data_IF_393077827594
#
_entry.id   IF_393077827594
#
_cell.length_a   1.000
_cell.length_b   1.000
_cell.length_c   1.000
_cell.angle_alpha   90.00
_cell.angle_beta   90.00
_cell.angle_gamma   90.00
#
_symmetry.space_group_name_H-M   'P 1'
#
loop_
_entity.id
_entity.type
_entity.pdbx_description
1 polymer ?
#
# COMPACT_ATOMS: atom_id res chain seq x y z
N UNK A 1 14.36 -40.01 33.91
CA UNK A 1 15.64 -39.46 33.34
C UNK A 1 14.38 -38.20 32.63
N UNK A 2 14.08 -37.37 32.94
CA UNK A 2 12.56 -36.58 32.67
C UNK A 2 13.07 -35.64 31.51
N UNK A 3 12.07 -35.88 30.48
CA UNK A 3 11.71 -34.83 29.29
C UNK A 3 10.69 -33.70 29.92
N UNK A 4 11.21 -32.30 29.93
CA UNK A 4 10.48 -31.39 30.37
C UNK A 4 11.08 -30.25 29.45
N UNK A 5 10.49 -29.72 28.01
CA UNK A 5 10.86 -28.65 27.65
C UNK A 5 9.72 -27.62 28.57
N UNK A 6 10.39 -26.05 28.78
CA UNK A 6 9.43 -24.54 28.87
C UNK A 6 8.69 -24.77 27.85
N UNK A 7 7.26 -24.92 27.52
CA UNK A 7 6.45 -24.14 26.45
C UNK A 7 5.99 -22.81 27.36
N UNK A 8 6.73 -21.91 26.99
CA UNK A 8 6.68 -19.87 27.36
C UNK A 8 6.18 -19.34 26.18
N UNK A 9 4.68 -20.00 25.92
CA UNK A 9 3.95 -19.22 24.68
C UNK A 9 3.35 -17.89 25.75
N UNK A 10 3.90 -17.13 25.58
CA UNK A 10 3.72 -15.83 25.81
C UNK A 10 3.65 -15.06 24.87
N UNK A 11 1.97 -15.28 24.26
CA UNK A 11 1.12 -14.59 23.26
C UNK A 11 0.68 -13.33 23.70
N UNK A 12 1.63 -12.16 23.57
CA UNK A 12 1.16 -11.06 23.48
C UNK A 12 0.58 -10.62 22.48
N UNK A 13 -0.52 -10.75 22.59
CA UNK A 13 -1.48 -10.36 22.01
C UNK A 13 -1.67 -8.88 22.39
N UNK A 14 -1.12 -8.02 21.75
CA UNK A 14 -0.91 -6.52 21.10
C UNK A 14 -2.35 -6.36 20.01
N UNK A 15 -3.46 -6.63 21.29
CA UNK A 15 -5.21 -6.05 20.32
C UNK A 15 -5.01 -4.39 20.12
N UNK A 16 -4.98 -4.25 18.49
CA UNK A 16 -4.88 -3.02 18.05
C UNK A 16 -6.48 -3.05 18.25
N UNK A 17 -6.65 -1.83 19.11
CA UNK A 17 -8.22 -2.25 19.20
C UNK A 17 -9.14 -0.89 18.10
N UNK A 18 -9.88 -1.75 17.52
CA UNK A 18 -10.70 -1.69 16.76
C UNK A 18 -11.50 -0.54 17.00
N UNK A 19 -12.02 0.02 18.15
CA UNK A 19 -12.82 1.50 18.97
C UNK A 19 -12.19 2.90 18.21
N UNK A 20 -11.08 2.64 18.18
CA UNK A 20 -9.91 3.98 17.74
C UNK A 20 -10.46 4.47 16.61
N UNK A 21 -11.02 3.89 15.12
CA UNK A 21 -11.95 3.86 14.34
C UNK A 21 -13.11 4.87 14.57
N UNK A 22 -14.06 4.62 15.32
CA UNK A 22 -15.56 4.49 15.47
C UNK A 22 -15.56 6.36 15.65
N UNK A 23 -14.50 7.02 16.27
CA UNK A 23 -14.57 8.45 16.64
C UNK A 23 -14.45 9.85 15.79
N UNK A 24 -13.78 9.28 14.55
CA UNK A 24 -13.50 9.98 13.09
C UNK A 24 -15.02 10.63 12.48
N UNK A 25 -15.73 9.65 12.46
CA UNK A 25 -16.88 9.90 11.44
C UNK A 25 -17.99 11.20 11.45
N UNK A 26 -17.78 11.85 12.04
CA UNK A 26 -18.21 13.45 12.70
C UNK A 26 -17.93 14.61 11.85
N UNK A 27 -18.48 15.00 10.84
CA UNK A 27 -18.73 16.22 10.24
C UNK A 27 -17.72 16.63 9.37
N UNK A 28 -17.53 17.12 7.88
CA UNK A 28 -18.07 18.49 7.39
C UNK A 28 -17.80 18.28 5.94
N UNK A 29 -18.94 19.41 5.58
CA UNK A 29 -19.57 19.81 3.92
C UNK A 29 -18.40 19.78 3.36
N UNK A 30 -18.90 19.93 1.92
CA UNK A 30 -18.72 20.91 0.75
C UNK A 30 -17.43 21.83 0.40
N UNK A 31 -16.73 22.05 -0.74
CA UNK A 31 -17.15 22.82 -1.75
C UNK A 31 -15.84 22.90 -2.73
N UNK A 32 -16.22 23.78 -4.16
CA UNK A 32 -15.89 23.24 -5.35
C UNK A 32 -14.41 24.19 -6.09
N UNK A 33 -14.10 23.64 -6.78
CA UNK A 33 -13.07 24.70 -7.49
C UNK A 33 -12.69 23.88 -9.11
N UNK A 34 -12.39 24.84 -10.02
CA UNK A 34 -12.34 24.71 -11.40
C UNK A 34 -11.04 25.45 -12.27
N UNK A 35 -11.21 24.34 -13.46
CA UNK A 35 -10.15 24.55 -14.74
C UNK A 35 -8.71 24.59 -14.72
N UNK A 36 -7.95 24.19 -15.90
CA UNK A 36 -6.91 24.40 -16.49
C UNK A 36 -6.38 23.34 -17.13
N UNK A 37 -6.58 23.29 -18.27
CA UNK A 37 -5.73 22.09 -18.77
C UNK A 37 -4.19 22.44 -19.65
N UNK A 38 -3.11 21.43 -19.48
CA UNK A 38 -2.17 21.33 -20.47
C UNK A 38 -1.07 20.82 -19.88
N UNK A 39 -0.46 19.88 -20.20
CA UNK A 39 0.66 19.24 -20.56
C UNK A 39 1.69 18.99 -19.31
N UNK A 40 1.61 17.64 -18.13
CA UNK A 40 2.64 17.14 -17.45
C UNK A 40 1.85 16.08 -16.55
N UNK A 41 1.03 15.21 -17.76
CA UNK A 41 0.19 14.43 -17.40
C UNK A 41 0.41 13.09 -17.07
N UNK A 42 1.60 13.01 -16.24
CA UNK A 42 1.69 11.56 -14.75
C UNK A 42 2.05 12.77 -13.72
N UNK A 43 2.14 13.92 -13.92
CA UNK A 43 2.35 14.93 -11.97
C UNK A 43 1.02 15.48 -12.00
N UNK A 44 0.06 14.90 -12.33
CA UNK A 44 -1.28 15.75 -12.21
C UNK A 44 -2.07 15.69 -11.10
N UNK A 45 -1.24 16.69 -9.86
CA UNK A 45 -1.82 16.58 -8.68
C UNK A 45 -1.60 15.24 -7.48
N UNK A 46 -0.08 15.20 -7.79
CA UNK A 46 0.50 14.27 -6.37
C UNK A 46 0.44 14.77 -5.27
N UNK A 47 -0.67 14.49 -4.49
CA UNK A 47 -0.77 15.31 -2.93
C UNK A 47 0.20 14.86 -2.56
N UNK A 48 1.37 15.02 -2.74
CA UNK A 48 2.94 14.31 -1.86
C UNK A 48 2.55 14.50 -0.25
N UNK A 49 2.18 13.59 0.41
CA UNK A 49 2.91 13.09 1.88
C UNK A 49 4.61 12.84 1.71
N UNK A 50 5.59 13.71 1.20
CA UNK A 50 6.98 13.81 0.92
C UNK A 50 7.64 12.94 1.74
N UNK A 51 6.71 12.50 3.14
CA UNK A 51 8.03 12.33 3.95
C UNK A 51 7.45 10.89 4.11
N UNK A 52 6.38 10.04 4.36
CA UNK A 52 5.69 8.53 3.77
C UNK A 52 5.83 7.59 2.80
N UNK A 53 6.46 8.15 1.50
CA UNK A 53 6.79 7.29 0.78
C UNK A 53 5.60 7.05 -0.07
N UNK A 54 4.59 8.00 0.33
CA UNK A 54 3.29 7.36 -0.07
C UNK A 54 2.75 9.15 -0.67
N UNK A 55 2.07 8.51 -2.66
CA UNK A 55 1.44 9.90 -3.23
C UNK A 55 0.33 8.96 -3.78
N UNK A 56 -0.62 9.78 -3.52
CA UNK A 56 -1.96 9.60 -4.14
C UNK A 56 -2.01 10.81 -5.60
N UNK A 57 -2.81 10.27 -6.38
CA UNK A 57 -3.32 11.00 -7.57
C UNK A 57 -4.84 10.89 -7.60
N UNK A 58 -5.38 11.84 -8.60
CA UNK A 58 -7.06 12.22 -8.83
C UNK A 58 -7.11 11.25 -9.77
N UNK A 59 -6.62 10.67 -10.67
CA UNK A 59 -6.89 9.11 -11.18
C UNK A 59 -7.34 8.14 -10.01
N UNK A 60 -7.07 8.23 -8.86
CA UNK A 60 -7.02 6.60 -7.95
C UNK A 60 -5.70 5.95 -8.22
N UNK A 61 -4.28 6.11 -8.22
CA UNK A 61 -3.07 5.82 -7.61
C UNK A 61 -2.77 5.98 -6.87
N UNK A 62 -2.42 5.25 -6.12
CA UNK A 62 -2.01 5.10 -4.98
C UNK A 62 -0.51 4.88 -5.00
N UNK A 63 1.00 5.29 -5.23
CA UNK A 63 2.01 5.09 -4.92
C UNK A 63 2.57 4.57 -3.85
N UNK A 64 2.99 3.63 -3.54
CA UNK A 64 4.00 3.24 -2.34
C UNK A 64 5.18 3.13 -2.55
N UNK A 65 6.44 3.63 -2.54
CA UNK A 65 7.70 3.63 -2.04
C UNK A 65 7.90 3.07 -1.24
N UNK A 66 9.12 2.05 -1.38
CA UNK A 66 9.42 1.07 -0.21
C UNK A 66 10.95 1.14 -0.11
N UNK A 67 11.68 2.01 0.34
CA UNK A 67 13.32 2.39 0.47
C UNK A 67 14.13 1.67 1.73
N UNK A 68 15.17 1.27 0.76
CA UNK A 68 16.26 0.48 1.93
C UNK A 68 16.13 -0.84 2.49
N UNK A 69 16.36 -0.57 3.84
CA UNK A 69 15.90 -1.50 4.83
C UNK A 69 15.15 -1.17 5.96
N UNK A 70 13.58 -1.50 6.03
CA UNK A 70 12.23 -0.59 6.48
C UNK A 70 12.22 -1.45 7.98
N UNK A 71 12.29 -0.34 8.61
CA UNK A 71 12.15 -0.85 10.13
C UNK A 71 10.28 -0.79 10.43
N UNK A 72 9.99 -2.10 11.13
CA UNK A 72 8.28 -2.03 11.53
C UNK A 72 8.15 -0.76 11.04
N UNK A 73 7.99 0.03 12.25
CA UNK A 73 7.73 1.24 12.29
C UNK A 73 7.83 2.42 11.52
N UNK A 74 8.54 2.39 10.32
CA UNK A 74 8.49 2.78 9.13
C UNK A 74 6.99 2.71 8.34
N UNK A 75 7.19 1.29 7.99
CA UNK A 75 5.74 0.38 7.35
C UNK A 75 4.20 1.02 8.12
N UNK A 76 4.43 0.56 9.82
CA UNK A 76 3.34 1.09 10.63
C UNK A 76 2.82 2.31 10.54
N UNK A 77 3.49 3.26 10.13
CA UNK A 77 3.56 4.96 9.87
C UNK A 77 3.55 5.15 8.19
N UNK A 78 3.66 4.22 7.37
CA UNK A 78 2.76 3.88 6.17
C UNK A 78 1.63 3.52 6.50
N UNK A 79 1.28 2.45 6.94
CA UNK A 79 -0.06 1.69 7.03
C UNK A 79 -1.36 3.10 7.26
N UNK A 80 -0.77 3.83 8.14
CA UNK A 80 -1.68 4.92 9.26
C UNK A 80 -1.92 6.07 8.39
N UNK A 81 -0.45 6.57 7.50
CA UNK A 81 -0.82 7.51 6.40
C UNK A 81 -1.47 7.06 5.55
N UNK A 82 -1.61 5.76 4.76
CA UNK A 82 -2.16 4.94 4.04
C UNK A 82 -3.90 5.14 4.15
N UNK A 83 -4.61 4.54 5.41
CA UNK A 83 -5.52 4.57 5.91
C UNK A 83 -5.91 6.19 6.60
N UNK A 84 -5.38 6.84 6.38
CA UNK A 84 -5.75 8.34 7.07
C UNK A 84 -6.02 9.17 5.33
N UNK A 85 -5.02 8.96 4.34
CA UNK A 85 -5.50 9.70 2.82
C UNK A 85 -6.67 8.74 2.60
N UNK A 86 -6.73 7.52 2.46
CA UNK A 86 -7.99 6.53 1.55
C UNK A 86 -9.35 6.78 2.40
N UNK A 87 -9.05 6.71 3.93
CA UNK A 87 -10.35 7.72 4.28
C UNK A 87 -11.06 8.80 3.98
N UNK A 88 -10.09 9.85 3.47
CA UNK A 88 -9.98 10.98 3.79
C UNK A 88 -10.27 11.54 1.99
N UNK A 89 -9.15 10.54 1.29
CA UNK A 89 -8.94 11.02 -0.18
C UNK A 89 -10.49 11.15 -0.97
N UNK A 90 -10.29 12.10 -1.72
CA UNK A 90 -11.91 12.52 -2.55
C UNK A 90 -11.75 11.74 -3.84
N UNK A 91 -11.24 10.65 -3.91
CA UNK A 91 -11.09 10.00 -5.26
C UNK A 91 -11.46 8.46 -4.63
N UNK A 92 -11.95 7.15 -5.61
CA UNK A 92 -12.21 6.38 -5.61
C UNK A 92 -11.10 5.76 -6.10
N UNK A 93 -10.38 4.86 -5.12
CA UNK A 93 -8.94 4.09 -5.52
C UNK A 93 -9.14 2.90 -6.46
N UNK A 94 -8.12 2.98 -7.39
CA UNK A 94 -8.26 1.85 -8.65
C UNK A 94 -7.09 1.27 -8.89
N UNK A 95 -5.60 1.94 -8.57
CA UNK A 95 -4.47 0.88 -8.49
C UNK A 95 -3.63 1.14 -7.07
N UNK A 96 -2.86 0.57 -6.78
CA UNK A 96 -2.03 0.51 -5.74
C UNK A 96 -0.46 0.27 -6.54
N UNK A 97 0.50 0.77 -6.48
CA UNK A 97 1.50 0.88 -7.41
C UNK A 97 2.80 0.64 -5.89
N UNK A 98 3.25 -0.76 -5.85
CA UNK A 98 3.90 -0.96 -5.32
C UNK A 98 5.93 -0.82 -5.67
N UNK A 99 6.11 0.40 -5.46
CA UNK A 99 7.93 0.81 -5.97
C UNK A 99 8.36 -0.34 -4.52
N UNK A 100 9.44 -1.15 -5.23
CA UNK A 100 10.36 -1.74 -4.18
C UNK A 100 11.77 -1.58 -4.77
N UNK A 101 11.76 -1.07 -5.69
CA UNK A 101 12.99 -0.60 -6.60
C UNK A 101 14.52 -0.54 -5.65
N UNK A 102 14.18 0.49 -4.78
CA UNK A 102 15.37 0.66 -3.69
C UNK A 102 14.91 0.00 -2.42
N UNK A 103 14.34 -1.34 -2.44
CA UNK A 103 14.69 -2.14 -1.35
C UNK A 103 15.36 -3.19 -1.44
N UNK A 104 16.56 -3.15 -0.30
CA UNK A 104 17.81 -4.18 0.00
C UNK A 104 17.41 -5.62 0.20
N UNK A 105 16.53 -4.80 1.55
CA UNK A 105 16.13 -6.44 2.29
C UNK A 105 14.78 -6.25 3.38
N UNK A 106 14.43 -7.13 3.47
CA UNK A 106 12.55 -7.00 4.14
C UNK A 106 12.54 -7.91 5.34
N UNK A 107 13.13 -7.37 7.06
CA UNK A 107 13.11 -8.17 8.00
C UNK A 107 11.96 -9.04 8.12
N UNK A 108 12.42 -9.90 8.99
CA UNK A 108 11.10 -10.72 9.42
C UNK A 108 9.76 -10.13 10.16
N UNK A 109 10.84 -8.66 10.85
CA UNK A 109 9.16 -8.06 11.55
C UNK A 109 8.82 -7.08 10.94
N UNK A 110 9.06 -6.29 9.74
CA UNK A 110 9.22 -5.92 9.08
C UNK A 110 8.08 -6.67 7.51
N UNK A 111 8.74 -7.70 7.30
CA UNK A 111 8.02 -8.86 6.59
C UNK A 111 5.75 -8.42 7.21
N UNK A 112 6.36 -8.85 8.30
CA UNK A 112 5.38 -9.11 8.82
C UNK A 112 3.65 -7.76 9.13
N UNK A 113 4.92 -6.82 9.10
CA UNK A 113 4.06 -5.51 9.43
C UNK A 113 3.31 -4.80 8.10
N UNK A 114 4.26 -5.25 6.56
CA UNK A 114 4.41 -5.38 5.42
C UNK A 114 2.76 -6.28 5.11
N UNK A 115 2.91 -7.52 5.32
CA UNK A 115 1.69 -8.58 5.11
C UNK A 115 0.13 -7.79 5.99
N UNK A 116 0.71 -7.19 7.38
CA UNK A 116 -0.48 -6.35 7.73
C UNK A 116 -0.86 -5.40 6.81
N UNK A 117 -0.08 -4.47 6.47
CA UNK A 117 -0.57 -3.45 5.57
C UNK A 117 -1.66 -4.12 4.18
N UNK A 118 -0.85 -4.80 3.55
CA UNK A 118 -1.53 -5.94 2.31
C UNK A 118 -2.53 -6.28 2.71
N UNK A 119 -2.85 -7.24 4.09
CA UNK A 119 -4.30 -7.42 4.08
C UNK A 119 -5.30 -6.73 4.85
N UNK A 120 -4.69 -5.57 5.59
CA UNK A 120 -5.60 -4.30 5.58
C UNK A 120 -6.31 -3.86 4.34
N UNK A 121 -5.19 -3.61 3.59
CA UNK A 121 -5.55 -2.77 2.11
C UNK A 121 -6.65 -3.72 1.20
N UNK A 122 -6.01 -5.34 1.34
CA UNK A 122 -7.12 -5.92 0.81
C UNK A 122 -8.46 -6.19 1.41
N UNK A 123 -8.72 -6.01 2.58
CA UNK A 123 -9.88 -6.37 3.69
C UNK A 123 -10.94 -4.79 3.26
N UNK A 124 -10.21 -3.50 3.03
CA UNK A 124 -10.92 -2.49 2.56
C UNK A 124 -11.42 -2.56 1.17
N UNK A 125 -10.41 -3.04 -0.15
CA UNK A 125 -11.01 -2.91 -1.23
C UNK A 125 -10.94 -3.67 -1.91
N UNK A 126 -10.70 -5.52 -1.52
CA UNK A 126 -10.85 -6.39 -2.14
C UNK A 126 -10.38 -6.51 -4.10
N UNK A 127 -11.45 -7.07 -4.49
CA UNK A 127 -11.04 -7.15 -5.66
C UNK A 127 -11.58 -6.04 -6.81
N UNK A 128 -11.65 -4.77 -6.19
CA UNK A 128 -12.25 -3.20 -6.51
C UNK A 128 -10.45 -2.52 -7.19
N UNK A 129 -9.64 -2.91 -6.47
CA UNK A 129 -8.27 -2.79 -6.64
C UNK A 129 -7.29 -3.40 -7.14
N UNK A 130 -6.39 -2.75 -7.91
CA UNK A 130 -5.90 -4.13 -8.88
C UNK A 130 -4.17 -3.06 -8.08
N UNK A 131 -3.20 -4.11 -7.54
CA UNK A 131 -1.86 -4.18 -7.51
C UNK A 131 -0.91 -4.22 -8.46
N UNK A 132 0.04 -3.43 -8.79
CA UNK A 132 1.20 -3.05 -9.93
C UNK A 132 2.46 -3.40 -8.64
N UNK A 133 3.08 -4.34 -8.96
CA UNK A 133 4.54 -4.65 -8.11
C UNK A 133 5.39 -4.36 -8.79
N UNK A 134 6.19 -3.29 -8.52
CA UNK A 134 7.21 -2.44 -9.86
C UNK A 134 8.88 -2.84 -8.88
N UNK A 135 9.86 -3.36 -9.69
CA UNK A 135 11.40 -3.82 -9.57
C UNK A 135 11.80 -4.31 -8.37
N UNK A 136 12.62 -3.70 -8.12
CA UNK A 136 13.35 -4.63 -6.58
C UNK A 136 13.88 -6.08 -7.17
N UNK A 137 14.52 -6.40 -5.65
CA UNK A 137 15.02 -7.63 -5.67
C UNK A 137 14.13 -9.17 -6.10
N UNK A 138 14.24 -10.00 -6.80
CA UNK A 138 13.53 -10.98 -7.12
C UNK A 138 13.18 -11.62 -6.43
N UNK A 139 13.87 -11.85 -4.86
CA UNK A 139 13.27 -12.73 -4.09
C UNK A 139 11.61 -11.51 -3.42
N UNK A 140 12.24 -10.28 -2.79
CA UNK A 140 10.84 -9.63 -2.18
C UNK A 140 9.53 -9.58 -3.27
N UNK A 141 10.06 -9.32 -4.47
CA UNK A 141 9.22 -9.03 -5.83
C UNK A 141 8.06 -10.25 -5.59
N UNK A 142 8.66 -11.55 -5.65
CA UNK A 142 8.29 -13.07 -5.74
C UNK A 142 7.44 -12.74 -4.30
N UNK A 143 8.02 -12.50 -3.09
CA UNK A 143 7.29 -12.95 -2.10
C UNK A 143 6.35 -11.79 -1.94
N UNK A 144 6.24 -10.65 -2.31
CA UNK A 144 5.17 -10.04 -2.43
C UNK A 144 3.73 -10.29 -3.29
N UNK A 145 3.95 -11.10 -4.23
CA UNK A 145 3.11 -11.75 -5.20
C UNK A 145 2.90 -12.87 -4.53
N UNK A 146 3.15 -13.56 -4.02
CA UNK A 146 2.51 -14.70 -3.70
C UNK A 146 1.59 -13.98 -2.05
N UNK A 147 2.05 -13.42 -1.44
CA UNK A 147 0.73 -12.45 -0.49
C UNK A 147 -0.37 -11.72 -1.12
N UNK A 148 -0.24 -11.29 -1.96
CA UNK A 148 -1.32 -10.21 -3.25
C UNK A 148 -2.27 -11.67 -3.73
N UNK A 149 -1.57 -13.05 -3.91
CA UNK A 149 -2.39 -14.03 -3.98
C UNK A 149 -2.77 -14.94 -3.34
N UNK A 150 -2.72 -14.41 -2.56
CA UNK A 150 -2.83 -15.19 -0.84
C UNK A 150 -3.94 -14.21 -0.35
N UNK A 151 -4.14 -13.05 -0.60
CA UNK A 151 -5.39 -12.51 -0.56
C UNK A 151 -5.96 -11.99 -1.52
N UNK A 152 -7.59 -10.89 -1.15
CA UNK A 152 -8.27 -11.43 -2.29
C UNK A 152 -8.05 -10.16 -3.96
N UNK A 153 -6.76 -9.66 -3.66
CA UNK A 153 -6.00 -8.93 -4.63
C UNK A 153 -5.81 -9.97 -6.11
N UNK A 154 -5.55 -11.29 -5.57
CA UNK A 154 -5.12 -12.77 -6.55
C UNK A 154 -5.23 -12.37 -8.22
N UNK A 155 -6.68 -11.77 -8.63
CA UNK A 155 -6.27 -11.65 -10.54
C UNK A 155 -6.75 -10.62 -10.53
N UNK A 156 -6.00 -9.83 -9.28
CA UNK A 156 -5.61 -8.31 -10.28
C UNK A 156 -4.01 -7.67 -9.83
N UNK A 157 -3.33 -8.69 -9.24
CA UNK A 157 -2.00 -8.39 -9.36
C UNK A 157 -1.18 -8.88 -10.43
N UNK A 158 -0.27 -7.81 -10.95
CA UNK A 158 0.37 -7.84 -11.78
C UNK A 158 2.02 -7.43 -11.34
N UNK A 159 3.32 -7.86 -11.75
CA UNK A 159 4.46 -7.64 -11.34
C UNK A 159 5.45 -6.97 -12.75
N UNK A 160 6.09 -6.30 -12.33
CA UNK A 160 6.95 -5.47 -13.53
C UNK A 160 8.66 -6.02 -12.94
N UNK A 161 9.49 -6.13 -14.37
CA UNK A 161 11.18 -5.97 -13.52
C UNK A 161 11.42 -4.79 -13.23
N UNK A 162 10.78 -3.64 -14.04
CA UNK A 162 10.94 -1.95 -14.14
C UNK A 162 10.20 -0.81 -13.61
N UNK A 163 10.37 -0.01 -12.73
CA UNK A 163 9.13 0.99 -12.63
C UNK A 163 8.39 1.69 -13.96
N UNK A 164 9.45 1.95 -15.08
CA UNK A 164 8.83 2.55 -16.04
C UNK A 164 7.87 1.46 -16.85
N UNK A 165 8.10 0.44 -16.87
CA UNK A 165 7.07 -0.19 -17.59
C UNK A 165 5.85 -0.94 -16.63
N UNK A 166 6.18 -0.63 -15.20
CA UNK A 166 4.93 -0.52 -14.39
C UNK A 166 3.86 0.96 -14.96
N UNK A 167 4.75 1.64 -14.50
CA UNK A 167 3.77 3.18 -14.82
C UNK A 167 3.19 3.03 -16.10
N UNK A 168 3.73 2.64 -17.45
CA UNK A 168 3.41 2.60 -18.89
C UNK A 168 2.02 1.71 -18.95
N UNK A 169 2.74 1.05 -18.02
CA UNK A 169 1.27 -0.19 -17.95
C UNK A 169 -0.12 0.17 -17.15
N UNK A 170 0.53 1.05 -16.24
CA UNK A 170 -1.19 1.65 -15.35
C UNK A 170 -1.66 3.03 -16.50
N UNK A 171 -0.47 3.37 -17.23
CA UNK A 171 -1.23 4.50 -17.89
C UNK A 171 -2.18 4.28 -19.15
N UNK A 172 -1.95 3.33 -19.68
CA UNK A 172 -2.18 2.41 -20.62
C UNK A 172 -4.20 2.38 -20.14
N UNK A 173 -3.83 1.64 -19.04
CA UNK A 173 -5.00 0.95 -18.30
C UNK A 173 -6.06 2.06 -17.71
N UNK A 174 -5.24 3.00 -17.41
CA UNK A 174 -5.71 4.14 -16.75
C UNK A 174 -6.82 5.36 -17.83
N UNK A 175 -6.11 5.85 -19.15
CA UNK A 175 -6.24 6.31 -20.17
C UNK A 175 -7.40 5.97 -21.52
N UNK A 176 -6.90 4.61 -21.39
CA UNK A 176 -7.87 3.81 -22.47
C UNK A 176 -9.25 3.31 -22.66
N UNK A 177 -10.11 4.30 -21.83
CA UNK A 177 -11.63 4.58 -21.78
C UNK A 177 -11.61 5.88 -22.20
#
# INVERSE_FOLDING_TARGET
>A
MDDSYPTDTTSSELTFSTEKLRFLSGKNDSSKGKTGASKDTFNEVREKSAKSGLEFNNKGICHIHLRGLPKPAEIEKLIEDYVTEVELGPYPLKVILLDISELVHMQILSRRAFSEFLAQASNHYGDAVEVVIAAGPPMIRKYTEILCRALKFGQRTVSFDDIEAAEDWIRERMYSA
#
